data_IF_078071158890
#
_entry.id   IF_078071158890
#
_cell.length_a   1.000
_cell.length_b   1.000
_cell.length_c   1.000
_cell.angle_alpha   90.00
_cell.angle_beta   90.00
_cell.angle_gamma   90.00
#
_symmetry.space_group_name_H-M   'P 1'
#
loop_
_entity.id
_entity.type
_entity.pdbx_description
1 polymer ?
#
# COMPACT_ATOMS: atom_id res chain seq x y z
N UNK A 1 -1.69 12.91 -20.10
CA UNK A 1 -2.53 13.64 -19.26
C UNK A 1 -2.33 14.99 -19.22
N UNK A 2 -3.37 15.69 -19.42
CA UNK A 2 -3.27 17.54 -19.07
C UNK A 2 -3.02 17.23 -17.81
N UNK A 3 -2.58 18.91 -17.10
CA UNK A 3 -1.84 19.09 -15.90
C UNK A 3 -2.97 19.02 -14.53
N UNK A 4 -4.23 19.47 -15.40
CA UNK A 4 -5.31 18.93 -13.95
C UNK A 4 -5.87 17.44 -13.57
N UNK A 5 -5.70 16.79 -14.82
CA UNK A 5 -5.66 15.17 -14.49
C UNK A 5 -4.48 14.63 -13.54
N UNK A 6 -3.08 15.33 -14.10
CA UNK A 6 -2.19 15.15 -13.01
C UNK A 6 -2.36 15.35 -11.58
N UNK A 7 -2.90 16.13 -11.08
CA UNK A 7 -3.16 17.09 -10.15
C UNK A 7 -4.45 16.38 -9.23
N UNK A 8 -5.13 16.07 -9.70
CA UNK A 8 -6.16 15.15 -9.58
C UNK A 8 -5.56 13.56 -9.41
N UNK A 9 -4.92 12.67 -9.78
CA UNK A 9 -3.80 11.94 -9.87
C UNK A 9 -3.28 12.34 -8.25
N UNK A 10 -2.59 13.40 -8.89
CA UNK A 10 -1.49 12.73 -7.49
C UNK A 10 -2.35 13.40 -6.12
N UNK A 11 -3.41 14.25 -6.18
CA UNK A 11 -3.75 14.56 -4.72
C UNK A 11 -4.58 13.49 -4.24
N UNK A 12 -5.53 12.29 -5.54
CA UNK A 12 -6.13 11.11 -4.72
C UNK A 12 -5.14 9.78 -4.35
N UNK A 13 -4.05 10.46 -4.74
CA UNK A 13 -3.10 8.57 -4.51
C UNK A 13 -2.03 9.32 -3.76
N UNK A 14 -1.58 9.88 -3.34
CA UNK A 14 -0.31 10.41 -2.57
C UNK A 14 -0.11 9.67 -0.98
N UNK A 15 -1.42 10.10 -0.77
CA UNK A 15 -1.24 8.80 0.93
C UNK A 15 -1.07 7.60 0.56
N UNK A 16 -2.19 6.76 0.11
CA UNK A 16 -1.93 5.17 0.23
C UNK A 16 -0.40 4.83 -0.66
N UNK A 17 0.37 6.04 -1.27
CA UNK A 17 1.43 5.28 -2.22
C UNK A 17 2.38 5.93 -0.95
N UNK A 18 2.42 6.79 0.07
CA UNK A 18 3.27 7.01 1.17
C UNK A 18 2.91 5.84 2.60
N UNK A 19 1.67 5.55 2.53
CA UNK A 19 1.62 3.94 3.43
C UNK A 19 1.81 2.78 2.69
N UNK A 20 2.23 2.70 1.72
CA UNK A 20 3.03 1.62 1.02
C UNK A 20 4.48 1.78 1.29
N UNK A 21 4.98 2.80 1.39
CA UNK A 21 6.42 3.12 1.66
C UNK A 21 6.63 3.17 3.27
N UNK A 22 5.82 3.38 3.83
CA UNK A 22 5.77 3.12 5.02
C UNK A 22 5.93 1.67 5.23
N UNK A 23 4.96 0.44 4.83
CA UNK A 23 5.26 -0.67 5.22
C UNK A 23 6.46 -1.34 4.72
N UNK A 24 6.81 -0.86 3.41
CA UNK A 24 8.45 -1.78 2.70
C UNK A 24 8.90 -0.64 3.88
N UNK A 25 9.02 0.35 4.88
CA UNK A 25 9.99 0.49 5.44
C UNK A 25 10.26 -0.06 7.25
N UNK A 26 8.75 -0.88 7.25
CA UNK A 26 8.68 -1.19 8.44
C UNK A 26 9.83 -2.44 9.34
N UNK A 27 10.20 -2.34 10.13
CA UNK A 27 11.05 -3.28 11.13
C UNK A 27 9.98 -4.11 11.70
N UNK A 28 10.09 -5.61 11.17
CA UNK A 28 9.37 -6.86 11.82
C UNK A 28 9.78 -6.87 13.07
N UNK A 29 11.12 -7.06 13.45
CA UNK A 29 11.87 -7.56 14.34
C UNK A 29 11.85 -6.58 15.67
N UNK A 30 11.31 -5.65 15.32
CA UNK A 30 10.78 -4.38 16.73
C UNK A 30 9.59 -4.18 16.66
N UNK A 31 8.83 -4.66 15.56
CA UNK A 31 7.25 -4.02 15.12
C UNK A 31 7.28 -2.43 15.43
N UNK A 32 7.96 -1.86 14.75
CA UNK A 32 7.90 -0.36 14.81
C UNK A 32 8.02 -0.04 13.15
N UNK A 33 7.71 1.44 13.11
CA UNK A 33 7.72 2.49 12.05
C UNK A 33 8.81 3.50 11.79
N UNK A 34 9.55 3.48 10.57
CA UNK A 34 10.32 4.72 10.66
C UNK A 34 9.68 5.73 10.39
N UNK A 35 10.24 6.99 10.89
CA UNK A 35 9.63 8.31 11.12
C UNK A 35 10.67 9.25 10.04
N UNK A 36 9.86 10.05 9.63
CA UNK A 36 10.84 10.78 8.38
C UNK A 36 11.83 11.92 9.02
N UNK A 37 12.14 11.54 10.70
CA UNK A 37 12.68 12.81 11.40
C UNK A 37 14.09 11.43 12.31
N UNK A 38 14.47 10.31 11.64
CA UNK A 38 14.99 9.11 11.95
C UNK A 38 14.70 8.54 13.53
N UNK A 39 13.25 9.11 13.43
CA UNK A 39 12.50 8.17 14.79
C UNK A 39 11.98 7.06 15.29
N UNK A 40 11.62 6.20 16.24
CA UNK A 40 10.93 5.18 15.38
C UNK A 40 9.72 5.28 16.32
N UNK A 41 8.64 4.84 15.62
CA UNK A 41 6.92 4.57 16.70
C UNK A 41 7.27 3.14 16.50
N UNK A 42 6.86 2.24 18.12
CA UNK A 42 7.15 1.65 18.23
C UNK A 42 5.67 1.15 18.94
N UNK A 43 5.49 0.06 18.52
CA UNK A 43 3.85 -0.67 18.72
C UNK A 43 4.01 -0.36 20.62
N UNK A 44 2.34 0.02 21.05
CA UNK A 44 2.47 0.03 22.21
C UNK A 44 1.80 -1.05 22.62
N UNK A 45 2.49 -1.66 23.61
CA UNK A 45 2.05 -2.87 24.13
C UNK A 45 0.47 -3.38 25.31
N UNK A 46 0.11 -2.23 24.94
CA UNK A 46 -1.35 -2.66 26.19
C UNK A 46 -2.27 -2.43 25.13
N UNK A 47 -3.58 -1.90 26.42
CA UNK A 47 -5.08 -1.70 25.58
C UNK A 47 -5.60 -0.58 24.62
N UNK A 48 -5.84 -1.21 23.29
CA UNK A 48 -6.10 -0.48 21.68
C UNK A 48 -7.05 0.54 22.59
N UNK A 49 -7.96 0.03 23.24
CA UNK A 49 -9.43 0.72 23.39
C UNK A 49 -9.04 2.38 24.11
N UNK A 50 -7.91 1.93 25.36
CA UNK A 50 -7.18 3.40 25.84
C UNK A 50 -6.48 4.43 25.43
N UNK A 51 -5.73 4.14 24.25
CA UNK A 51 -5.01 4.76 23.05
C UNK A 51 -6.26 5.93 22.41
N UNK A 52 -5.18 7.04 22.63
CA UNK A 52 -6.14 8.26 21.62
C UNK A 52 -5.94 8.19 20.34
N UNK A 53 -7.11 8.64 19.74
CA UNK A 53 -7.10 8.72 17.78
C UNK A 53 -5.83 8.86 17.09
N UNK A 54 -4.61 9.29 17.61
CA UNK A 54 -3.40 9.05 16.82
C UNK A 54 -2.83 8.18 16.92
N UNK A 55 -2.61 8.08 18.16
CA UNK A 55 -1.60 6.85 18.60
C UNK A 55 -2.51 5.23 18.04
N UNK A 56 -3.68 5.33 17.75
CA UNK A 56 -4.75 4.05 16.84
C UNK A 56 -4.10 4.42 15.74
N UNK A 57 -4.33 5.51 15.05
CA UNK A 57 -3.88 5.44 13.71
C UNK A 57 -1.73 4.84 13.33
N UNK A 58 -1.56 4.85 14.36
CA UNK A 58 -0.10 4.19 14.16
C UNK A 58 0.10 3.06 14.20
N UNK A 59 -0.86 2.48 15.19
CA UNK A 59 -1.45 1.32 15.75
C UNK A 59 -1.98 0.52 14.38
N UNK A 60 -2.79 0.88 14.00
CA UNK A 60 -3.18 0.23 12.26
C UNK A 60 -2.21 0.16 11.71
N UNK A 61 -1.57 1.50 11.02
CA UNK A 61 -0.04 1.32 10.65
C UNK A 61 0.55 0.20 10.68
N UNK A 62 1.33 -0.05 11.85
CA UNK A 62 2.04 -1.29 12.03
C UNK A 62 1.23 -2.86 12.00
N UNK A 63 -0.32 -2.75 12.32
CA UNK A 63 -0.83 -3.85 11.61
C UNK A 63 -1.25 -4.33 10.74
N UNK A 64 -1.37 -3.01 9.58
CA UNK A 64 -1.44 -3.27 8.37
C UNK A 64 -0.03 -3.83 7.55
N UNK A 65 1.12 -3.04 8.41
CA UNK A 65 2.35 -3.61 7.61
C UNK A 65 3.37 -4.62 8.41
N UNK A 66 2.93 -5.23 9.27
CA UNK A 66 3.26 -6.66 10.01
C UNK A 66 2.27 -7.60 9.21
N UNK A 67 1.00 -7.14 8.46
CA UNK A 67 0.64 -8.21 7.37
C UNK A 67 1.09 -8.36 6.19
N UNK A 68 1.84 -7.13 5.78
CA UNK A 68 2.69 -7.63 4.56
C UNK A 68 3.90 -8.06 4.82
N UNK A 69 4.06 -8.01 5.72
CA UNK A 69 5.84 -8.61 6.11
C UNK A 69 6.23 -9.81 5.47
N UNK A 70 5.34 -10.85 5.60
CA UNK A 70 5.41 -12.51 4.96
C UNK A 70 5.54 -12.41 3.30
N UNK A 71 4.58 -11.57 2.72
CA UNK A 71 5.13 -11.06 0.94
C UNK A 71 6.23 -10.79 0.96
N UNK A 72 7.21 -10.05 1.65
CA UNK A 72 8.46 -10.05 1.19
C UNK A 72 8.73 -9.00 -0.39
N UNK A 73 7.66 -8.50 -0.48
CA UNK A 73 7.52 -7.82 -1.94
C UNK A 73 8.84 -6.81 -2.44
N UNK A 74 9.22 -7.60 -3.61
CA UNK A 74 10.58 -6.58 -4.19
C UNK A 74 10.93 -5.28 -4.65
N UNK A 75 11.63 -4.88 -5.03
CA UNK A 75 11.84 -3.57 -5.20
C UNK A 75 10.66 -3.33 -6.63
N UNK A 76 10.62 -4.63 -7.85
CA UNK A 76 9.61 -4.43 -8.69
C UNK A 76 8.34 -4.65 -8.07
N UNK A 77 8.26 -5.49 -7.69
CA UNK A 77 6.85 -5.67 -7.03
C UNK A 77 5.80 -4.08 -6.44
N UNK A 78 7.00 -3.48 -5.46
CA UNK A 78 7.11 -2.16 -4.94
C UNK A 78 6.84 -1.34 -5.76
N UNK A 79 7.15 -1.06 -6.91
CA UNK A 79 7.22 -0.50 -8.21
C UNK A 79 5.75 -0.28 -8.75
N UNK A 80 5.87 -0.94 -9.36
CA UNK A 80 4.50 -2.01 -10.01
C UNK A 80 3.51 -1.24 -9.08
N UNK A 81 3.10 -1.97 -7.96
CA UNK A 81 2.13 -1.60 -6.89
C UNK A 81 1.76 -0.07 -7.06
N UNK A 82 2.72 0.80 -6.74
CA UNK A 82 2.95 2.10 -6.31
C UNK A 82 2.21 2.74 -8.17
N UNK A 83 2.86 1.92 -8.88
CA UNK A 83 2.09 2.46 -10.23
C UNK A 83 0.54 2.66 -10.57
N UNK A 84 0.07 1.30 -9.42
CA UNK A 84 -1.48 0.87 -9.78
C UNK A 84 -1.92 1.63 -9.06
N UNK A 85 -1.61 1.99 -7.77
CA UNK A 85 -2.15 2.96 -6.73
C UNK A 85 -2.16 4.10 -7.27
N UNK A 86 -1.02 5.01 -7.41
CA UNK A 86 -1.40 6.54 -8.49
C UNK A 86 -2.47 6.47 -9.98
N UNK A 87 -2.33 4.93 -10.88
CA UNK A 87 -3.52 5.01 -12.01
C UNK A 87 -4.34 3.95 -11.85
N UNK A 88 -4.90 4.52 -10.38
CA UNK A 88 -6.16 3.95 -9.90
C UNK A 88 -7.14 4.98 -10.60
N UNK A 89 -8.17 4.25 -11.69
CA UNK A 89 -9.07 4.79 -12.23
C UNK A 89 -10.21 5.94 -11.55
N UNK A 90 -10.65 5.20 -10.23
CA UNK A 90 -11.45 6.42 -9.25
C UNK A 90 -10.80 7.69 -8.83
N UNK A 91 -9.35 7.95 -9.44
CA UNK A 91 -8.79 8.83 -9.03
C UNK A 91 -9.03 9.84 -10.14
N UNK A 92 -9.62 9.51 -10.78
CA UNK A 92 -9.93 10.66 -12.23
C UNK A 92 -11.43 10.64 -12.64
N UNK A 93 -11.55 11.78 -12.70
CA UNK A 93 -13.33 12.15 -13.52
C UNK A 93 -13.42 11.44 -15.07
N UNK A 94 -12.10 12.62 -15.79
CA UNK A 94 -12.53 12.85 -17.14
C UNK A 94 -12.20 11.98 -18.12
N UNK A 95 -10.48 11.49 -17.98
CA UNK A 95 -9.60 10.29 -18.21
C UNK A 95 -9.94 9.13 -17.86
N UNK A 96 -10.79 8.53 -17.32
CA UNK A 96 -11.48 7.41 -16.45
C UNK A 96 -10.85 6.01 -17.92
N UNK A 97 -11.23 6.07 -18.50
CA UNK A 97 -11.09 4.95 -19.65
C UNK A 97 -9.57 4.47 -20.21
N UNK A 98 -8.77 5.73 -20.20
CA UNK A 98 -7.17 5.82 -20.26
C UNK A 98 -6.40 5.40 -19.63
N UNK A 99 -7.18 5.56 -18.07
CA UNK A 99 -6.17 5.23 -16.93
C UNK A 99 -6.36 3.77 -16.85
N UNK A 100 -7.55 3.25 -17.23
CA UNK A 100 -7.92 2.10 -17.21
C UNK A 100 -7.11 0.90 -18.08
N UNK A 101 -7.13 1.65 -19.43
CA UNK A 101 -6.20 0.70 -19.58
C UNK A 101 -4.66 0.64 -19.36
N UNK A 102 -4.20 1.43 -18.71
CA UNK A 102 -2.95 1.59 -18.42
C UNK A 102 -3.21 0.84 -17.18
N UNK A 103 -4.04 0.92 -16.42
CA UNK A 103 -3.99 0.17 -14.72
C UNK A 103 -4.15 -1.00 -14.81
N UNK A 104 -4.89 -1.54 -16.28
CA UNK A 104 -4.92 -3.59 -16.60
C UNK A 104 -3.57 -3.42 -16.94
N UNK A 105 -2.70 -2.84 -17.23
CA UNK A 105 -1.50 -3.49 -18.06
C UNK A 105 -0.71 -3.85 -17.00
N UNK A 106 -0.70 -2.77 -16.37
CA UNK A 106 -0.03 -2.83 -15.03
C UNK A 106 -0.28 -3.78 -14.27
N UNK A 107 -1.40 -4.22 -13.64
CA UNK A 107 -2.32 -5.20 -12.93
C UNK A 107 -1.39 -6.43 -13.82
N UNK A 108 -1.38 -6.83 -14.99
CA UNK A 108 -1.24 -8.12 -15.47
C UNK A 108 0.72 -8.62 -15.14
N UNK A 109 1.20 -7.23 -15.83
CA UNK A 109 2.65 -7.38 -15.18
C UNK A 109 3.20 -7.60 -14.04
N UNK A 110 2.26 -7.09 -12.56
CA UNK A 110 2.76 -7.47 -11.40
C UNK A 110 1.90 -8.88 -11.18
N UNK A 111 1.04 -9.44 -11.43
CA UNK A 111 0.39 -10.70 -11.81
C UNK A 111 1.94 -11.57 -12.69
N UNK A 112 2.27 -10.72 -13.72
CA UNK A 112 3.24 -12.15 -14.20
C UNK A 112 4.66 -11.87 -13.11
N UNK A 113 4.82 -11.31 -12.98
CA UNK A 113 6.03 -10.95 -11.72
C UNK A 113 5.75 -11.85 -10.73
N UNK A 114 4.87 -12.07 -10.14
CA UNK A 114 4.41 -12.35 -8.68
C UNK A 114 3.90 -14.00 -8.72
N UNK A 115 3.71 -14.43 -9.80
CA UNK A 115 3.57 -15.75 -9.88
C UNK A 115 5.10 -16.27 -10.48
N UNK A 116 5.63 -15.51 -11.32
CA UNK A 116 7.17 -16.41 -11.83
C UNK A 116 7.82 -16.20 -10.45
N UNK A 117 8.49 -16.92 -9.97
CA UNK A 117 9.12 -17.43 -9.18
C UNK A 117 10.17 -18.75 -9.57
N UNK A 118 11.89 -17.92 -9.76
CA UNK A 118 12.56 -19.06 -10.26
C UNK A 118 13.20 -20.21 -9.59
N UNK A 119 12.67 -20.36 -8.17
CA UNK A 119 13.26 -21.31 -7.28
C UNK A 119 12.25 -22.31 -7.16
N UNK A 120 12.81 -23.91 -6.47
CA UNK A 120 11.54 -25.18 -6.51
C UNK A 120 10.43 -25.02 -5.51
N UNK A 121 10.62 -23.78 -4.63
CA UNK A 121 9.13 -23.40 -4.14
C UNK A 121 8.70 -22.65 -4.70
N UNK A 122 7.05 -23.20 -5.36
CA UNK A 122 6.60 -22.14 -5.72
C UNK A 122 5.69 -21.79 -4.37
N UNK A 123 5.59 -20.12 -3.83
CA UNK A 123 4.31 -20.03 -2.93
C UNK A 123 3.29 -19.80 -4.08
N UNK A 124 2.45 -20.54 -4.68
CA UNK A 124 1.56 -20.81 -5.35
C UNK A 124 0.55 -19.68 -4.50
N UNK A 125 0.59 -19.14 -3.43
CA UNK A 125 -0.68 -18.37 -2.66
C UNK A 125 0.29 -16.48 -2.45
N UNK A 126 1.07 -16.83 -3.57
CA UNK A 126 1.78 -15.49 -2.86
C UNK A 126 0.87 -13.73 -3.81
N UNK A 127 0.36 -14.38 -5.23
CA UNK A 127 -0.89 -13.95 -5.90
C UNK A 127 -1.55 -13.59 -5.01
N UNK A 128 -2.39 -14.82 -4.73
CA UNK A 128 -3.41 -14.54 -4.14
C UNK A 128 -3.55 -13.68 -2.77
N UNK A 129 -2.47 -13.66 -1.80
CA UNK A 129 -2.44 -12.93 -0.59
C UNK A 129 -2.02 -11.75 -1.11
N UNK A 130 -1.26 -11.42 -2.09
CA UNK A 130 -1.37 -9.69 -2.34
C UNK A 130 -2.77 -9.06 -2.71
N UNK A 131 -3.66 -10.12 -3.55
CA UNK A 131 -4.90 -9.40 -3.96
C UNK A 131 -6.22 -9.23 -2.71
N UNK A 132 -6.06 -9.89 -2.11
CA UNK A 132 -6.54 -10.12 -0.29
C UNK A 132 -6.10 -8.82 0.59
N UNK A 133 -4.79 -8.11 0.11
CA UNK A 133 -3.89 -7.01 1.15
C UNK A 133 -4.01 -5.38 0.20
N UNK A 134 -4.21 -4.92 -1.03
CA UNK A 134 -4.34 -4.29 -1.76
C UNK A 134 -6.15 -3.62 -1.06
N UNK A 135 -7.06 -4.49 -1.01
CA UNK A 135 -8.02 -3.74 -0.26
C UNK A 135 -8.19 -3.12 0.69
N UNK A 136 -7.23 -4.06 1.82
CA UNK A 136 -6.99 -3.79 3.03
C UNK A 136 -6.27 -2.23 3.00
N UNK A 137 -5.27 -2.12 2.40
CA UNK A 137 -4.22 -1.09 2.60
C UNK A 137 -5.63 0.12 1.95
N UNK A 138 -5.86 0.25 1.22
CA UNK A 138 -7.33 1.32 0.01
C UNK A 138 -8.02 1.44 1.66
N UNK A 139 -8.72 0.28 2.33
CA UNK A 139 -9.56 0.81 3.38
C UNK A 139 -8.99 1.38 4.60
N UNK A 140 -8.07 1.03 4.90
CA UNK A 140 -7.16 1.42 6.14
C UNK A 140 -6.93 3.17 5.63
N UNK A 141 -6.32 3.44 4.65
CA UNK A 141 -6.03 4.92 4.25
C UNK A 141 -7.34 5.56 4.05
N UNK A 142 -8.62 5.13 4.03
CA UNK A 142 -10.02 5.64 3.38
C UNK A 142 -10.59 6.29 4.87
N UNK A 143 -9.75 5.10 5.70
CA UNK A 143 -10.60 5.43 7.09
C UNK A 143 -10.08 6.54 8.08
N UNK A 144 -8.42 6.52 7.28
CA UNK A 144 -7.47 7.65 8.15
C UNK A 144 -7.61 8.84 7.14
N UNK A 145 -8.11 9.13 6.10
CA UNK A 145 -8.68 10.25 5.10
C UNK A 145 -9.72 10.74 6.12
N UNK A 146 -10.49 10.25 6.85
CA UNK A 146 -11.96 10.34 7.70
C UNK A 146 -12.93 10.56 6.01
N UNK A 147 -13.86 9.74 7.01
CA UNK A 147 -14.92 9.88 5.71
C UNK A 147 -15.32 11.13 5.16
N UNK A 148 -15.20 11.88 4.26
CA UNK A 148 -15.72 13.02 3.41
C UNK A 148 -17.32 12.75 3.56
#
# INVERSE_FOLDING_TARGET
>A
LNPSEQEEIVTKSWLVVKILQIIHEFNPTERCLMLANDTTYIAANGDYSALDYTTKIFENLINLAASFNHMQLDNRQLALLSALLIYNPENVKECKEKINKVHMELWKCLQSISEMHDDDSIDLLHWPNLLVRIPSLLLTVSDMQGKN
#
